data_IF_550185871223
#
_entry.id   IF_550185871223
#
_cell.length_a   1.000
_cell.length_b   1.000
_cell.length_c   1.000
_cell.angle_alpha   90.00
_cell.angle_beta   90.00
_cell.angle_gamma   90.00
#
_symmetry.space_group_name_H-M   'P 1'
#
loop_
_entity.id
_entity.type
_entity.pdbx_description
1 polymer ?
#
# COMPACT_ATOMS: atom_id res chain seq x y z
N UNK A 1 9.28 -2.50 -12.91
CA UNK A 1 8.20 -3.04 -12.91
C UNK A 1 7.39 -3.03 -14.27
N UNK A 2 6.79 -2.18 -14.38
CA UNK A 2 5.99 -2.49 -15.43
C UNK A 2 6.71 -1.72 -17.20
N UNK A 3 7.62 -0.62 -16.65
CA UNK A 3 8.72 -0.28 -17.33
C UNK A 3 9.45 -1.08 -17.99
N UNK A 4 10.04 -1.40 -16.55
CA UNK A 4 11.10 -2.70 -16.86
C UNK A 4 10.84 -4.03 -17.47
N UNK A 5 9.15 -4.38 -17.62
CA UNK A 5 9.19 -5.31 -18.10
C UNK A 5 8.42 -4.83 -19.91
N UNK A 6 8.48 -3.53 -20.41
CA UNK A 6 8.27 -3.29 -21.33
C UNK A 6 6.61 -2.85 -21.27
N UNK A 7 5.94 -2.57 -20.69
CA UNK A 7 4.77 -3.02 -20.62
C UNK A 7 4.52 -1.02 -19.78
N UNK A 8 3.29 -0.60 -20.63
CA UNK A 8 2.95 0.73 -20.43
C UNK A 8 1.66 0.21 -19.58
N UNK A 9 1.01 1.73 -17.99
CA UNK A 9 0.29 0.99 -17.12
C UNK A 9 -1.33 1.64 -17.83
N UNK A 10 -1.29 2.33 -19.44
CA UNK A 10 -2.44 2.12 -20.17
C UNK A 10 -2.90 1.34 -20.92
N UNK A 11 -2.02 0.26 -21.25
CA UNK A 11 -2.68 -0.99 -21.53
C UNK A 11 -3.07 -1.64 -20.68
N UNK A 12 -2.79 -1.99 -19.65
CA UNK A 12 -3.59 -2.64 -18.21
C UNK A 12 -4.98 -2.06 -17.80
N UNK A 13 -5.97 -2.73 -17.53
CA UNK A 13 -7.06 -2.49 -17.13
C UNK A 13 -7.09 -2.14 -15.41
N UNK A 14 -8.20 -1.50 -14.85
CA UNK A 14 -7.77 -1.40 -13.51
C UNK A 14 -7.28 -2.23 -12.36
N UNK A 15 -8.25 -3.58 -12.92
CA UNK A 15 -8.02 -4.45 -11.67
C UNK A 15 -7.08 -5.13 -11.84
N UNK A 16 -6.44 -5.25 -13.46
CA UNK A 16 -5.01 -6.06 -13.14
C UNK A 16 -4.14 -5.12 -12.68
N UNK A 17 -4.30 -4.03 -13.14
CA UNK A 17 -3.13 -2.68 -12.42
C UNK A 17 -2.85 -2.89 -11.11
N UNK A 18 -4.35 -3.02 -10.60
CA UNK A 18 -4.39 -3.29 -9.13
C UNK A 18 -3.64 -4.39 -8.68
N UNK A 19 -4.06 -5.24 -9.05
CA UNK A 19 -3.43 -6.88 -8.64
C UNK A 19 -1.77 -6.61 -8.76
N UNK A 20 -1.24 -5.65 -9.73
CA UNK A 20 0.43 -5.48 -9.84
C UNK A 20 0.77 -4.50 -8.73
N UNK A 21 0.05 -3.83 -8.49
CA UNK A 21 0.42 -2.92 -7.56
C UNK A 21 0.61 -3.74 -5.79
N UNK A 22 -0.62 -4.11 -5.65
CA UNK A 22 -0.20 -5.39 -4.50
C UNK A 22 0.66 -6.45 -4.62
N UNK A 23 0.78 -6.84 -5.43
CA UNK A 23 2.26 -8.10 -5.82
C UNK A 23 3.62 -7.07 -5.40
N UNK A 24 3.63 -6.16 -5.94
CA UNK A 24 5.08 -4.81 -5.61
C UNK A 24 4.59 -4.32 -4.25
N UNK A 25 3.51 -4.22 -3.65
CA UNK A 25 3.55 -3.84 -1.86
C UNK A 25 3.46 -4.91 -1.39
N UNK A 26 3.44 -6.32 -1.60
CA UNK A 26 3.59 -7.64 -0.43
C UNK A 26 5.35 -7.80 -0.52
N UNK A 27 5.86 -7.76 -1.81
CA UNK A 27 7.95 -8.21 -2.11
C UNK A 27 8.09 -7.22 -0.99
N UNK A 28 8.03 -5.56 -1.71
CA UNK A 28 8.72 -4.56 -1.19
C UNK A 28 8.24 -4.58 -0.15
N UNK A 29 7.22 -4.47 0.80
CA UNK A 29 6.71 -3.78 1.77
C UNK A 29 7.42 -4.92 3.25
N UNK A 30 7.09 -6.57 2.32
CA UNK A 30 7.79 -7.27 3.30
C UNK A 30 9.18 -7.58 3.51
N UNK A 31 9.72 -6.66 2.54
CA UNK A 31 11.37 -6.59 2.51
C UNK A 31 11.45 -5.30 3.44
N UNK A 32 11.17 -4.32 3.69
CA UNK A 32 11.01 -3.07 4.48
C UNK A 32 10.93 -3.18 5.70
N UNK A 33 10.15 -4.05 6.15
CA UNK A 33 9.70 -4.36 7.34
C UNK A 33 10.57 -5.70 7.88
N UNK A 34 11.07 -6.32 7.06
CA UNK A 34 11.71 -6.95 7.67
C UNK A 34 13.50 -6.72 8.04
N UNK A 35 13.92 -5.59 7.20
CA UNK A 35 14.89 -4.34 6.91
C UNK A 35 14.89 -3.55 8.49
N UNK A 36 13.89 -3.02 9.16
CA UNK A 36 13.20 -2.60 10.18
C UNK A 36 13.29 -3.31 10.91
N UNK A 37 13.11 -5.03 11.12
CA UNK A 37 13.28 -5.83 12.51
C UNK A 37 14.34 -6.15 12.73
N UNK A 38 15.48 -6.30 11.61
CA UNK A 38 16.90 -6.59 11.72
C UNK A 38 17.64 -4.86 12.29
N UNK A 39 17.06 -4.00 11.96
CA UNK A 39 18.18 -3.17 12.86
C UNK A 39 17.49 -2.54 14.46
N UNK A 40 16.82 -3.41 14.53
CA UNK A 40 16.41 -3.96 16.43
C UNK A 40 15.19 -3.34 16.38
N UNK A 41 14.76 -2.99 15.72
CA UNK A 41 13.05 -1.53 15.89
C UNK A 41 12.08 -2.49 17.04
N UNK A 42 11.52 -2.06 17.54
CA UNK A 42 10.72 -2.17 18.74
C UNK A 42 9.30 -2.16 18.76
N UNK A 43 9.01 -2.24 17.63
CA UNK A 43 7.69 -1.96 17.27
C UNK A 43 6.53 -2.69 17.45
N UNK A 44 5.44 -2.65 17.74
CA UNK A 44 4.19 -3.24 17.65
C UNK A 44 3.70 -3.60 16.18
N UNK A 45 4.70 -4.69 15.68
CA UNK A 45 4.25 -5.81 14.53
C UNK A 45 3.17 -6.34 14.47
N UNK A 46 2.61 -6.52 15.60
CA UNK A 46 0.82 -7.07 15.55
C UNK A 46 0.07 -6.09 14.94
N UNK A 47 0.54 -4.61 15.20
CA UNK A 47 -1.08 -3.34 14.55
C UNK A 47 -0.31 -2.73 13.28
N UNK A 48 1.05 -3.42 12.84
CA UNK A 48 1.36 -3.05 11.44
C UNK A 48 0.29 -2.61 10.70
N UNK A 49 0.64 -1.88 9.67
CA UNK A 49 -0.81 -1.40 9.16
C UNK A 49 -0.02 -0.75 7.63
N UNK A 50 -0.82 -0.71 6.49
CA UNK A 50 -0.78 0.21 5.19
C UNK A 50 -1.85 1.28 4.96
N UNK A 51 -1.62 1.99 4.17
CA UNK A 51 -2.27 3.10 4.20
C UNK A 51 -3.25 2.77 2.89
N UNK A 52 -3.25 1.84 2.43
CA UNK A 52 -4.67 1.49 1.61
C UNK A 52 -5.44 0.17 2.06
N UNK A 53 -4.93 0.05 3.14
CA UNK A 53 -6.14 -1.56 3.88
C UNK A 53 -7.12 -0.72 4.29
N UNK A 54 -8.07 -1.17 4.00
CA UNK A 54 -9.48 -1.06 4.52
C UNK A 54 -9.86 -0.38 5.58
N UNK A 55 -9.25 -0.56 6.66
CA UNK A 55 -9.28 0.86 7.97
C UNK A 55 -9.12 1.81 7.83
N UNK A 56 -8.15 1.85 6.95
CA UNK A 56 -6.96 3.17 6.99
C UNK A 56 -8.08 4.10 5.93
N UNK A 57 -8.22 3.72 4.87
CA UNK A 57 -9.22 4.12 3.94
C UNK A 57 -10.31 4.08 4.05
N UNK A 58 -11.04 3.71 4.79
CA UNK A 58 -12.16 4.47 5.78
C UNK A 58 -12.06 5.62 6.19
N UNK A 59 -10.81 5.85 7.35
CA UNK A 59 -10.75 6.94 8.00
C UNK A 59 -10.18 7.75 7.16
N UNK A 60 -9.54 7.58 6.34
CA UNK A 60 -9.27 8.78 4.79
C UNK A 60 -10.79 9.23 4.80
N UNK A 61 -11.96 8.27 4.17
CA UNK A 61 -13.02 8.90 3.65
C UNK A 61 -13.99 9.33 4.82
N UNK A 62 -13.72 9.28 5.94
CA UNK A 62 -14.92 9.83 6.97
C UNK A 62 -13.99 11.23 7.25
N UNK A 63 -12.39 11.22 6.96
CA UNK A 63 -11.82 12.52 7.66
C UNK A 63 -12.06 14.05 5.88
N UNK A 64 -12.45 13.18 5.24
CA UNK A 64 -12.72 14.20 3.79
C UNK A 64 -14.19 14.13 3.50
N UNK A 65 -15.36 13.76 4.19
CA UNK A 65 -16.26 14.23 4.52
C UNK A 65 -16.86 15.08 5.35
N UNK A 66 -16.05 14.78 6.42
CA UNK A 66 -16.22 15.68 8.01
C UNK A 66 -15.76 17.19 7.24
N UNK A 67 -14.46 17.27 6.86
CA UNK A 67 -13.81 18.44 6.01
C UNK A 67 -14.92 18.97 5.11
N UNK A 68 -15.48 18.14 4.14
CA UNK A 68 -16.61 18.45 3.32
C UNK A 68 -17.71 19.73 3.53
N UNK A 69 -18.37 19.04 4.97
CA UNK A 69 -19.18 19.08 5.27
C UNK A 69 -19.44 20.24 5.86
N UNK A 70 -18.40 21.38 6.71
CA UNK A 70 -18.00 22.16 6.90
C UNK A 70 -17.79 23.40 6.72
#
# INVERSE_FOLDING_TARGET
MLASEGIKRVELGRDEFEKRVWEWKEKYGGTITNQIKRLGASCDWTRECFTLDEQLSRAVIEAFIILHEK
#
